data_IF_440907409357
#
_entry.id   IF_440907409357
#
_cell.length_a   1.000
_cell.length_b   1.000
_cell.length_c   1.000
_cell.angle_alpha   90.00
_cell.angle_beta   90.00
_cell.angle_gamma   90.00
#
_symmetry.space_group_name_H-M   'P 1'
#
loop_
_entity.id
_entity.type
_entity.pdbx_description
1 polymer ?
#
# COMPACT_ATOMS: atom_id res chain seq x y z
N UNK A 1 17.05 11.91 -19.27
CA UNK A 1 17.33 11.55 -18.42
C UNK A 1 17.34 10.46 -18.03
N UNK A 2 17.95 9.62 -17.79
CA UNK A 2 17.73 8.09 -17.39
C UNK A 2 17.36 7.87 -16.06
N UNK A 3 16.00 7.23 -16.14
CA UNK A 3 15.19 7.38 -14.73
C UNK A 3 13.82 7.64 -14.44
N UNK A 4 13.81 8.87 -15.39
CA UNK A 4 11.93 9.70 -15.42
C UNK A 4 11.27 8.35 -16.15
N UNK A 5 10.59 7.71 -14.93
CA UNK A 5 9.31 6.54 -15.73
C UNK A 5 8.70 7.73 -16.50
N UNK A 6 7.82 6.55 -17.99
CA UNK A 6 6.99 7.51 -18.36
C UNK A 6 5.54 7.07 -17.90
N UNK A 7 4.79 7.97 -17.44
CA UNK A 7 3.75 7.65 -16.98
C UNK A 7 2.31 6.95 -18.11
N UNK A 8 2.73 7.75 -19.03
CA UNK A 8 1.96 7.28 -20.28
C UNK A 8 2.41 6.33 -21.27
N UNK A 9 1.37 5.22 -21.33
CA UNK A 9 1.62 3.94 -22.22
C UNK A 9 1.67 4.49 -23.54
N UNK A 10 1.06 5.65 -24.25
CA UNK A 10 1.08 5.91 -25.60
C UNK A 10 3.04 6.04 -25.99
N UNK A 11 3.53 6.33 -24.63
CA UNK A 11 5.14 6.72 -25.23
C UNK A 11 6.05 5.43 -25.70
N UNK A 12 5.27 4.38 -24.90
CA UNK A 12 6.00 3.05 -25.22
C UNK A 12 5.74 2.61 -26.52
N UNK A 13 4.22 3.08 -26.97
CA UNK A 13 4.06 2.75 -27.90
C UNK A 13 5.04 3.17 -29.25
N UNK A 14 5.01 4.37 -29.38
CA UNK A 14 6.24 5.02 -30.04
C UNK A 14 7.56 4.30 -30.03
N UNK A 15 7.77 3.82 -29.06
CA UNK A 15 9.24 3.61 -29.20
C UNK A 15 9.24 2.18 -30.08
N UNK A 16 8.32 1.29 -29.36
CA UNK A 16 8.21 0.00 -30.05
C UNK A 16 7.92 0.03 -31.56
N UNK A 17 7.30 1.16 -31.96
CA UNK A 17 7.36 1.45 -33.85
C UNK A 17 8.86 2.24 -33.76
N UNK A 18 10.00 2.57 -33.48
CA UNK A 18 11.11 2.88 -33.72
C UNK A 18 11.83 1.45 -33.84
N UNK A 19 11.79 0.41 -33.14
CA UNK A 19 12.42 -0.85 -33.62
C UNK A 19 13.79 -1.27 -33.13
N UNK A 20 14.54 0.18 -32.60
CA UNK A 20 16.17 0.15 -32.57
C UNK A 20 15.94 1.11 -30.88
N UNK A 21 15.19 2.04 -30.71
CA UNK A 21 15.15 2.31 -29.55
C UNK A 21 14.86 1.22 -28.24
N UNK A 22 15.75 1.53 -26.96
CA UNK A 22 15.46 0.73 -25.49
C UNK A 22 15.01 1.57 -24.88
N UNK A 23 14.68 1.24 -23.59
CA UNK A 23 14.12 1.55 -22.70
C UNK A 23 13.87 0.80 -21.07
N UNK A 24 14.71 1.09 -20.52
CA UNK A 24 15.15 0.54 -18.96
C UNK A 24 13.85 0.69 -17.87
N UNK A 25 12.40 0.60 -18.66
CA UNK A 25 11.62 0.40 -17.60
C UNK A 25 10.35 -0.03 -18.62
N UNK A 26 9.63 -0.94 -17.84
CA UNK A 26 9.05 -1.61 -18.75
C UNK A 26 7.38 -0.93 -17.99
N UNK A 27 6.46 -0.99 -19.42
CA UNK A 27 5.36 -0.27 -19.25
C UNK A 27 4.54 -1.00 -17.57
N UNK A 28 3.59 0.43 -17.13
CA UNK A 28 3.15 -1.05 -16.17
C UNK A 28 3.86 -1.39 -15.09
N UNK A 29 4.99 -1.25 -14.95
CA UNK A 29 6.05 -1.56 -13.50
C UNK A 29 5.75 -0.86 -12.20
N UNK A 30 4.45 0.13 -12.18
CA UNK A 30 3.98 0.80 -11.05
C UNK A 30 3.19 -0.18 -9.78
N UNK A 31 2.50 -1.47 -10.88
CA UNK A 31 1.78 -2.66 -10.21
C UNK A 31 2.86 -3.57 -9.15
N UNK A 32 3.92 -3.53 -9.83
CA UNK A 32 5.07 -4.00 -8.19
C UNK A 32 5.59 -2.82 -7.67
N UNK A 33 6.06 -1.71 -8.18
CA UNK A 33 6.67 -0.54 -7.48
C UNK A 33 5.88 0.13 -6.66
N UNK A 34 4.70 0.36 -6.44
CA UNK A 34 3.56 1.04 -5.58
C UNK A 34 3.75 0.15 -4.84
N UNK A 35 3.66 0.10 -3.10
CA UNK A 35 3.06 -0.67 -2.10
C UNK A 35 1.42 -1.05 -2.21
N UNK A 36 0.93 -0.40 -2.70
CA UNK A 36 -0.79 -0.33 -3.03
C UNK A 36 -0.95 -1.28 -3.91
N UNK A 37 -0.49 -1.09 -5.25
CA UNK A 37 -0.35 -2.09 -6.29
C UNK A 37 -0.43 -3.28 -5.97
N UNK A 38 0.94 -3.28 -5.46
CA UNK A 38 1.74 -4.79 -5.08
C UNK A 38 0.52 -5.53 -4.18
N UNK A 39 0.10 -4.83 -3.36
CA UNK A 39 -0.62 -5.31 -2.22
C UNK A 39 -1.78 -6.27 -2.72
N UNK A 40 -2.86 -5.08 -3.67
CA UNK A 40 -3.82 -5.61 -4.87
C UNK A 40 -3.46 -6.60 -5.30
N UNK A 41 -2.18 -6.60 -6.39
CA UNK A 41 -1.52 -7.56 -7.25
C UNK A 41 -1.60 -8.94 -6.67
N UNK A 42 -1.13 -8.88 -5.80
CA UNK A 42 -0.64 -10.00 -4.97
C UNK A 42 -1.90 -10.89 -4.21
N UNK A 43 -2.97 -9.99 -3.68
CA UNK A 43 -4.19 -10.60 -3.40
C UNK A 43 -4.67 -11.03 -4.31
N UNK A 44 -5.28 -10.61 -6.09
CA UNK A 44 -5.54 -10.96 -7.04
C UNK A 44 -4.79 -12.16 -7.66
N UNK A 45 -3.36 -12.22 -7.45
CA UNK A 45 -2.73 -13.54 -7.77
C UNK A 45 -3.18 -14.71 -7.16
N UNK A 46 -3.01 -14.30 -5.46
CA UNK A 46 -3.68 -15.48 -4.47
C UNK A 46 -4.70 -16.20 -5.24
N UNK A 47 -6.32 -15.48 -5.42
CA UNK A 47 -7.25 -15.47 -5.98
C UNK A 47 -7.32 -16.32 -7.32
N UNK A 48 -6.51 -16.20 -8.10
CA UNK A 48 -6.30 -16.87 -9.19
C UNK A 48 -6.00 -17.98 -9.11
N UNK A 49 -4.46 -18.01 -9.08
CA UNK A 49 -3.44 -18.81 -8.83
C UNK A 49 -3.48 -19.71 -7.80
N UNK A 50 -4.03 -19.40 -6.85
CA UNK A 50 -4.32 -20.33 -5.07
C UNK A 50 -3.43 -19.46 -4.15
N UNK A 51 -3.88 -19.39 -2.79
CA UNK A 51 -2.95 -19.18 -1.40
C UNK A 51 -1.91 -19.94 -1.68
N UNK A 52 -1.62 -21.19 -1.72
CA UNK A 52 -0.24 -22.22 -1.60
C UNK A 52 0.94 -21.41 -1.94
N UNK A 53 0.54 -21.01 -3.00
CA UNK A 53 1.69 -19.96 -4.23
C UNK A 53 1.68 -18.58 -3.62
N UNK A 54 0.88 -17.58 -3.16
CA UNK A 54 0.76 -16.53 -3.35
C UNK A 54 -0.01 -16.07 -1.75
N UNK A 55 -0.73 -16.53 -1.01
CA UNK A 55 -1.21 -16.56 0.54
C UNK A 55 0.06 -16.32 1.37
N UNK A 56 1.09 -16.90 1.21
CA UNK A 56 2.26 -16.36 1.90
C UNK A 56 3.64 -15.76 1.92
N UNK A 57 3.62 -15.11 0.80
CA UNK A 57 4.32 -14.42 -0.26
C UNK A 57 4.48 -12.73 0.60
N UNK A 58 3.43 -12.11 1.03
CA UNK A 58 3.24 -10.77 2.32
C UNK A 58 2.40 -11.26 3.14
N UNK A 59 2.76 -10.49 4.13
CA UNK A 59 1.79 -10.67 5.12
C UNK A 59 0.58 -9.93 5.18
N UNK A 60 -0.57 -9.91 6.09
CA UNK A 60 -1.92 -9.37 6.25
C UNK A 60 -1.59 -7.88 5.63
N UNK A 61 -2.43 -7.84 4.58
CA UNK A 61 -2.23 -6.73 3.80
C UNK A 61 -3.39 -5.96 3.51
N UNK A 62 -3.64 -4.13 3.74
CA UNK A 62 -4.71 -3.51 3.55
C UNK A 62 -4.51 -2.14 2.91
N UNK A 63 -5.12 -1.87 1.99
CA UNK A 63 -5.11 -0.37 1.42
C UNK A 63 -6.19 0.49 1.94
N UNK A 64 -6.01 1.56 2.58
CA UNK A 64 -7.21 2.43 2.94
C UNK A 64 -7.06 3.55 1.73
N UNK A 65 -7.96 4.26 1.79
CA UNK A 65 -9.40 4.05 2.45
C UNK A 65 -9.99 3.01 2.27
N UNK A 66 -9.75 1.98 1.35
CA UNK A 66 -10.52 0.90 0.72
C UNK A 66 -10.87 -0.06 1.70
N UNK A 67 -9.98 -0.53 2.26
CA UNK A 67 -10.01 -2.27 3.26
C UNK A 67 -10.22 -1.45 4.47
N UNK A 68 -10.55 -0.19 4.78
CA UNK A 68 -10.39 0.45 6.38
C UNK A 68 -11.52 -0.09 7.42
N UNK A 69 -12.94 -0.84 7.06
CA UNK A 69 -14.00 -1.49 7.41
C UNK A 69 -13.22 -3.11 7.76
N UNK A 70 -12.32 -3.67 7.06
CA UNK A 70 -12.22 -5.03 7.04
C UNK A 70 -10.72 -5.07 8.39
N UNK A 71 -9.87 -3.57 8.30
CA UNK A 71 -9.00 -3.36 9.00
C UNK A 71 -9.25 -3.39 10.23
N UNK A 72 -10.36 -2.45 10.90
CA UNK A 72 -10.85 -2.40 11.90
C UNK A 72 -11.52 -3.72 12.76
N UNK A 73 -11.83 -4.22 12.12
CA UNK A 73 -12.17 -5.84 12.28
C UNK A 73 -11.12 -6.72 12.69
N UNK A 74 -9.90 -6.19 12.41
CA UNK A 74 -8.41 -7.24 12.60
C UNK A 74 -7.85 -6.75 13.54
N UNK A 75 -7.81 -5.68 13.43
CA UNK A 75 -7.56 -4.82 15.02
C UNK A 75 -8.26 -5.09 16.18
N UNK A 76 -9.48 -5.39 16.07
CA UNK A 76 -10.60 -5.66 17.17
C UNK A 76 -10.33 -7.08 17.68
N UNK A 77 -9.93 -7.88 16.59
CA UNK A 77 -10.06 -9.31 17.14
C UNK A 77 -8.17 -9.49 17.83
N UNK A 78 -7.28 -9.01 17.50
CA UNK A 78 -6.04 -9.34 18.21
C UNK A 78 -5.12 -7.50 18.54
N UNK A 79 -5.79 -7.44 19.89
CA UNK A 79 -5.22 -5.55 20.28
C UNK A 79 -4.08 -6.09 20.45
N UNK A 80 -3.44 -6.58 20.69
CA UNK A 80 -1.83 -7.05 21.12
C UNK A 80 -0.89 -6.61 19.45
N UNK A 81 -1.51 -7.08 18.54
CA UNK A 81 -1.08 -7.14 17.24
C UNK A 81 -0.43 -6.20 17.02
N UNK A 82 0.74 -5.95 16.32
CA UNK A 82 1.34 -5.07 16.13
C UNK A 82 1.19 -4.99 14.33
N UNK A 83 1.26 -3.60 13.91
CA UNK A 83 1.27 -3.38 12.48
C UNK A 83 1.99 -2.40 12.04
N UNK A 84 2.51 -2.22 10.60
CA UNK A 84 3.26 -0.78 9.83
C UNK A 84 2.08 -0.47 8.99
N UNK A 85 2.33 1.04 9.59
CA UNK A 85 1.83 2.39 8.15
C UNK A 85 2.61 2.56 7.53
N UNK A 86 2.70 2.66 6.07
CA UNK A 86 3.29 3.02 5.39
C UNK A 86 2.44 3.83 4.20
N UNK A 87 2.66 4.88 3.46
CA UNK A 87 2.46 6.11 2.71
C UNK A 87 2.70 5.14 1.42
N UNK A 88 1.55 4.85 0.31
CA UNK A 88 1.23 4.00 -0.95
C UNK A 88 2.37 4.24 -1.54
N UNK A 89 2.89 5.70 -2.06
CA UNK A 89 3.69 6.21 -2.94
C UNK A 89 5.34 6.68 -2.78
N UNK A 90 5.58 6.57 -1.28
CA UNK A 90 6.80 7.30 -0.71
C UNK A 90 7.65 6.11 -0.58
N UNK A 91 8.71 6.68 -0.48
CA UNK A 91 10.46 5.68 -0.36
C UNK A 91 11.22 6.11 0.70
N UNK A 92 12.65 5.65 0.99
CA UNK A 92 13.29 5.69 1.97
C UNK A 92 12.83 6.05 3.70
N UNK A 93 11.94 5.26 4.27
CA UNK A 93 11.30 4.86 5.12
C UNK A 93 10.21 5.96 5.60
N UNK A 94 10.19 6.87 4.76
CA UNK A 94 9.69 8.05 5.10
C UNK A 94 8.15 7.89 5.41
N UNK A 95 7.49 8.58 6.55
CA UNK A 95 6.47 8.27 6.70
C UNK A 95 5.77 6.97 7.67
N UNK A 96 6.58 5.87 7.45
CA UNK A 96 6.20 4.75 8.54
C UNK A 96 5.93 4.40 9.31
N UNK A 97 5.09 4.40 10.37
CA UNK A 97 4.57 4.20 11.80
C UNK A 97 4.51 2.76 11.82
N UNK A 98 5.14 2.24 13.05
CA UNK A 98 4.51 1.16 13.80
C UNK A 98 3.67 1.28 14.57
N UNK A 99 2.73 1.23 14.73
CA UNK A 99 1.53 0.88 16.22
C UNK A 99 0.77 -0.81 16.59
N UNK A 100 0.36 -0.31 17.73
CA UNK A 100 -0.64 -2.21 18.32
C UNK A 100 -1.75 -1.47 17.64
N UNK A 101 -2.36 -2.55 17.59
CA UNK A 101 -3.97 -2.67 17.34
C UNK A 101 -4.95 -2.26 18.22
N UNK A 102 -4.23 -2.15 19.75
CA UNK A 102 -5.17 -1.19 20.53
C UNK A 102 -5.06 0.20 21.07
N UNK A 103 -4.20 0.60 20.02
CA UNK A 103 -3.67 2.27 19.79
C UNK A 103 -4.91 3.01 18.91
N UNK A 104 -5.11 1.83 18.07
CA UNK A 104 -6.16 2.22 16.81
C UNK A 104 -5.04 2.46 16.14
N UNK A 105 -5.38 3.27 14.24
CA UNK A 105 -4.62 3.38 13.26
C UNK A 105 -4.20 5.01 13.74
N UNK A 106 -2.61 5.09 13.48
CA UNK A 106 -2.45 6.94 13.67
C UNK A 106 -2.80 7.55 12.69
N UNK A 107 -3.39 8.66 13.09
CA UNK A 107 -3.66 9.88 12.33
C UNK A 107 -2.39 10.28 11.69
N UNK A 108 -2.60 11.63 10.59
CA UNK A 108 -1.48 12.59 10.34
C UNK A 108 -1.48 13.91 10.87
N UNK A 109 -1.60 13.39 12.10
CA UNK A 109 -1.72 14.93 12.75
C UNK A 109 -0.02 15.03 13.69
N UNK A 110 0.66 15.53 12.82
CA UNK A 110 1.92 15.76 12.74
C UNK A 110 1.61 17.22 13.89
N UNK A 111 1.16 17.44 14.74
CA UNK A 111 1.14 18.76 15.63
C UNK A 111 -0.11 19.86 16.15
N UNK A 112 -0.42 19.42 16.92
CA UNK A 112 -1.70 19.92 17.58
C UNK A 112 -2.94 19.80 18.17
N UNK A 113 -2.94 19.90 20.05
CA UNK A 113 -4.34 19.98 20.40
C UNK A 113 -5.07 19.27 20.50
N UNK A 114 -5.79 18.37 21.47
CA UNK A 114 -6.79 17.94 21.79
C UNK A 114 -8.35 18.89 21.85
N UNK A 115 -8.99 18.71 20.74
CA UNK A 115 -10.89 18.85 20.76
C UNK A 115 -11.59 17.86 20.49
N UNK A 116 -12.26 17.35 21.38
CA UNK A 116 -13.43 16.55 21.38
C UNK A 116 -14.70 17.72 20.57
N UNK A 117 -15.52 16.41 19.08
CA UNK A 117 -16.48 16.98 19.52
C UNK A 117 -17.57 15.85 18.53
N UNK A 118 -18.22 14.84 18.86
CA UNK A 118 -19.17 14.53 18.14
C UNK A 118 -19.70 14.70 16.86
N UNK A 119 -20.40 14.28 15.70
CA UNK A 119 -21.58 14.46 15.07
C UNK A 119 -22.14 13.71 13.92
N UNK A 120 -23.02 13.15 14.43
CA UNK A 120 -23.86 11.97 13.59
C UNK A 120 -24.26 12.24 11.98
N UNK A 121 -24.85 11.30 11.70
CA UNK A 121 -25.26 11.10 9.82
C UNK A 121 -24.80 11.49 8.69
N UNK A 122 -24.49 10.87 7.81
CA UNK A 122 -25.43 10.66 6.58
C UNK A 122 -25.19 9.44 5.73
N UNK A 123 -25.99 8.59 5.34
CA UNK A 123 -26.46 7.71 4.32
C UNK A 123 -26.10 8.06 2.93
N UNK A 124 -25.57 8.03 2.30
CA UNK A 124 -26.07 8.26 0.83
C UNK A 124 -24.99 7.09 -0.30
N UNK A 125 -25.79 5.76 -0.81
CA UNK A 125 -25.06 5.01 -2.15
C UNK A 125 -25.08 5.81 -3.51
N UNK A 126 -23.86 5.55 -3.42
CA UNK A 126 -24.42 6.20 -5.68
C UNK A 126 -23.20 5.05 -6.17
N UNK A 127 -23.46 3.72 -7.17
CA UNK A 127 -22.59 3.32 -8.50
C UNK A 127 -22.24 4.18 -8.77
N UNK A 128 -21.31 3.77 -9.53
CA UNK A 128 -20.04 4.07 -10.92
C UNK A 128 -20.08 4.81 -11.64
N UNK A 129 -18.69 4.95 -11.90
CA UNK A 129 -17.95 5.19 -12.81
C UNK A 129 -15.95 5.03 -12.47
N UNK A 130 -15.68 4.31 -13.26
CA UNK A 130 -14.23 3.82 -13.31
C UNK A 130 -13.32 5.20 -13.45
N UNK A 131 -13.33 6.59 -13.58
CA UNK A 131 -12.92 7.49 -13.68
C UNK A 131 -10.92 7.01 -13.40
N UNK A 132 -10.23 6.84 -14.57
CA UNK A 132 -8.65 7.03 -14.18
C UNK A 132 -8.20 8.09 -13.66
N UNK A 133 -9.00 9.21 -12.86
CA UNK A 133 -8.77 10.32 -12.61
C UNK A 133 -7.78 10.55 -11.36
N UNK A 134 -6.85 10.60 -11.20
CA UNK A 134 -5.84 10.96 -9.54
C UNK A 134 -6.02 11.96 -8.95
N UNK A 135 -7.47 11.59 -8.07
CA UNK A 135 -8.26 12.44 -7.10
C UNK A 135 -6.98 12.55 -6.35
N UNK A 136 -6.19 13.45 -5.96
CA UNK A 136 -4.97 13.73 -5.09
C UNK A 136 -5.30 14.02 -3.81
N UNK A 137 -6.41 13.66 -3.16
CA UNK A 137 -7.19 13.72 -2.13
C UNK A 137 -7.87 13.45 -1.01
N UNK A 138 -6.69 12.24 -1.04
CA UNK A 138 -6.90 11.23 0.13
C UNK A 138 -5.54 10.76 0.63
N UNK A 139 -4.92 10.67 1.68
CA UNK A 139 -3.46 10.39 1.44
C UNK A 139 -3.72 8.79 1.50
N UNK A 140 -3.56 8.18 1.05
CA UNK A 140 -3.35 6.31 0.47
C UNK A 140 -2.21 5.84 1.15
N UNK A 141 -2.54 5.04 2.20
CA UNK A 141 -1.72 4.54 3.18
C UNK A 141 -2.39 2.77 2.69
N UNK A 142 -1.06 2.04 3.11
CA UNK A 142 -0.68 0.64 3.00
C UNK A 142 -0.39 0.02 4.63
N UNK A 143 -1.56 -0.67 5.23
CA UNK A 143 -1.16 -1.11 6.79
C UNK A 143 -1.41 -2.33 6.56
N UNK A 144 0.18 -2.92 6.96
CA UNK A 144 0.44 -4.79 6.72
C UNK A 144 0.84 -5.40 8.49
N UNK A 145 0.85 -6.45 8.60
CA UNK A 145 1.00 -6.87 9.62
C UNK A 145 2.39 -6.73 9.93
N UNK A 146 3.10 -6.67 11.14
CA UNK A 146 4.27 -6.22 11.27
C UNK A 146 4.66 -7.81 12.02
N UNK A 147 5.99 -8.03 11.00
CA UNK A 147 6.73 -9.32 11.79
C UNK A 147 7.48 -8.79 12.81
N UNK A 148 7.20 -9.71 13.78
CA UNK A 148 6.96 -9.36 15.41
C UNK A 148 8.57 -10.16 15.46
N UNK A 149 8.56 -11.05 15.22
CA UNK A 149 10.13 -12.39 15.37
C UNK A 149 10.88 -12.38 13.61
N UNK A 150 11.12 -11.55 13.37
CA UNK A 150 12.01 -11.50 12.20
C UNK A 150 13.16 -12.61 12.48
N UNK A 151 14.37 -13.27 11.70
CA UNK A 151 15.47 -13.65 11.65
C UNK A 151 16.56 -12.30 11.84
N UNK A 152 17.62 -12.96 13.01
CA UNK A 152 18.50 -12.07 13.42
C UNK A 152 19.78 -12.29 13.36
N UNK A 153 20.33 -11.48 12.86
CA UNK A 153 22.08 -11.65 12.37
C UNK A 153 22.86 -10.91 13.12
N UNK A 154 23.39 -11.52 14.60
CA UNK A 154 24.37 -11.11 15.30
C UNK A 154 23.39 -9.82 16.33
N UNK A 155 21.54 -10.28 16.33
CA UNK A 155 20.78 -9.54 17.54
C UNK A 155 20.17 -8.75 16.73
N UNK A 156 20.27 -8.13 15.30
CA UNK A 156 20.08 -7.03 14.64
C UNK A 156 19.10 -7.61 13.27
N UNK A 157 18.44 -6.81 13.24
CA UNK A 157 17.16 -6.63 12.53
C UNK A 157 17.24 -6.21 10.95
N UNK A 158 17.86 -7.47 9.78
CA UNK A 158 18.34 -7.30 8.38
C UNK A 158 17.28 -7.47 7.79
N UNK A 159 16.87 -6.95 6.12
CA UNK A 159 16.23 -6.99 5.21
C UNK A 159 17.17 -7.39 3.91
N UNK A 160 16.64 -8.48 2.87
CA UNK A 160 17.89 -8.56 2.01
C UNK A 160 16.98 -7.98 0.78
N UNK A 161 18.18 -7.71 0.19
CA UNK A 161 17.76 -6.49 -1.50
C UNK A 161 18.72 -7.37 -2.07
N UNK A 162 17.75 -7.91 -3.23
CA UNK A 162 18.06 -9.00 -4.30
C UNK A 162 18.24 -8.34 -5.51
#
# INVERSE_FOLDING_TARGET
YWGARWRDDAKYRVLRDRGHCRVNHFPKSYLLGRKDNLARALQRAALRHGQALFGSVQPRTFVLPQDRQRLQRELAAAPARRWIMKPSASSRGRGIRVFEARDGIPTDDAGGDAGTSGGDAACANSADSASDDDDAGADEFVVQEYIERPLLINGFKVDFRL
#
